data_IF_865508240794
#
_entry.id   IF_865508240794
#
_cell.length_a   1.000
_cell.length_b   1.000
_cell.length_c   1.000
_cell.angle_alpha   90.00
_cell.angle_beta   90.00
_cell.angle_gamma   90.00
#
_symmetry.space_group_name_H-M   'P 1'
#
loop_
_entity.id
_entity.type
_entity.pdbx_description
1 polymer ?
#
# COMPACT_ATOMS: atom_id res chain seq x y z
N UNK A 1 -21.42 12.95 4.75
CA UNK A 1 -21.20 11.25 5.27
C UNK A 1 -21.35 9.91 4.42
N UNK A 2 -22.53 10.54 3.16
CA UNK A 2 -22.81 9.26 2.38
C UNK A 2 -21.07 8.65 1.70
N UNK A 3 -20.14 9.10 1.44
CA UNK A 3 -18.81 8.51 0.62
C UNK A 3 -18.18 6.68 1.26
N UNK A 4 -18.79 7.07 2.68
CA UNK A 4 -17.84 6.07 3.47
C UNK A 4 -18.81 4.53 3.18
N UNK A 5 -19.71 4.88 2.97
CA UNK A 5 -20.73 3.55 2.92
C UNK A 5 -20.91 2.92 1.54
N UNK A 6 -20.80 4.14 0.63
CA UNK A 6 -20.47 3.94 -0.90
C UNK A 6 -19.26 2.93 -1.05
N UNK A 7 -18.41 4.03 -0.62
CA UNK A 7 -16.78 3.42 -0.96
C UNK A 7 -17.00 1.70 -0.46
N UNK A 8 -17.21 1.25 0.58
CA UNK A 8 -16.92 0.30 1.13
C UNK A 8 -17.80 -0.97 0.77
N UNK A 9 -19.14 0.09 0.21
CA UNK A 9 -19.89 -1.51 -0.38
C UNK A 9 -19.24 -1.49 -1.80
N UNK A 10 -18.50 -0.54 -3.06
CA UNK A 10 -18.22 -1.04 -3.69
C UNK A 10 -16.87 -1.92 -3.67
N UNK A 11 -15.87 -1.78 -2.81
CA UNK A 11 -14.67 -2.69 -2.46
C UNK A 11 -15.17 -3.88 -1.94
N UNK A 12 -15.84 -4.28 -0.81
CA UNK A 12 -16.33 -5.30 -0.79
C UNK A 12 -16.71 -6.02 -2.04
N UNK A 13 -17.71 -5.27 -2.48
CA UNK A 13 -18.15 -5.84 -4.11
C UNK A 13 -17.45 -6.69 -4.57
N UNK A 14 -16.07 -6.35 -4.97
CA UNK A 14 -15.03 -6.68 -5.83
C UNK A 14 -14.43 -8.15 -5.27
N UNK A 15 -14.77 -8.50 -4.30
CA UNK A 15 -14.58 -9.61 -3.50
C UNK A 15 -15.10 -11.18 -4.29
N UNK A 16 -16.15 -10.81 -5.22
CA UNK A 16 -16.89 -11.18 -6.34
C UNK A 16 -16.51 -11.53 -7.46
N UNK A 17 -15.36 -10.44 -7.59
CA UNK A 17 -14.66 -10.74 -9.37
C UNK A 17 -13.82 -11.94 -9.15
N UNK A 18 -13.10 -12.74 -10.35
CA UNK A 18 -12.27 -13.48 -10.10
C UNK A 18 -10.81 -12.47 -9.86
N UNK A 19 -9.77 -13.27 -9.43
CA UNK A 19 -8.25 -12.41 -8.75
C UNK A 19 -7.70 -11.63 -10.05
N UNK A 20 -7.92 -12.10 -11.27
CA UNK A 20 -7.06 -12.11 -12.50
C UNK A 20 -7.84 -10.50 -13.20
N UNK A 21 -9.23 -10.26 -12.37
CA UNK A 21 -10.12 -9.38 -13.12
C UNK A 21 -10.06 -8.28 -11.92
N UNK A 22 -9.48 -8.41 -10.62
CA UNK A 22 -10.26 -7.41 -9.66
C UNK A 22 -9.02 -6.25 -9.39
N UNK A 23 -8.12 -6.23 -10.13
CA UNK A 23 -6.98 -5.06 -9.97
C UNK A 23 -7.07 -4.44 -10.46
N UNK A 24 -7.55 -4.05 -11.70
CA UNK A 24 -7.90 -3.30 -12.47
C UNK A 24 -8.95 -2.17 -11.52
N UNK A 25 -10.46 -2.77 -11.33
CA UNK A 25 -11.14 -2.32 -10.48
C UNK A 25 -10.16 -1.52 -9.42
N UNK A 26 -9.71 -2.37 -8.18
CA UNK A 26 -9.19 -1.66 -7.63
C UNK A 26 -8.73 -0.75 -7.63
N UNK A 27 -7.87 -0.68 -8.56
CA UNK A 27 -6.72 0.81 -8.64
C UNK A 27 -7.77 1.76 -8.80
N UNK A 28 -8.71 1.51 -9.96
CA UNK A 28 -9.48 2.88 -10.35
C UNK A 28 -10.65 3.05 -9.05
N UNK A 29 -10.84 2.64 -8.58
CA UNK A 29 -11.45 3.00 -6.84
C UNK A 29 -10.10 3.63 -6.22
N UNK A 30 -9.78 3.30 -6.15
CA UNK A 30 -8.03 3.71 -5.46
C UNK A 30 -7.70 5.21 -5.83
N UNK A 31 -7.94 5.35 -7.34
CA UNK A 31 -7.34 6.96 -7.34
C UNK A 31 -8.44 7.74 -7.11
N UNK A 32 -9.68 6.96 -7.68
CA UNK A 32 -11.28 7.71 -7.07
C UNK A 32 -10.73 8.68 -5.78
N UNK A 33 -10.39 7.68 -4.38
CA UNK A 33 -10.97 7.72 -3.31
C UNK A 33 -9.70 9.11 -2.93
N UNK A 34 -8.17 8.86 -3.68
CA UNK A 34 -7.53 9.40 -3.20
C UNK A 34 -7.69 11.02 -4.14
N UNK A 35 -8.50 11.29 -5.19
CA UNK A 35 -8.55 12.44 -5.38
C UNK A 35 -10.30 13.17 -4.58
N UNK A 36 -10.14 12.63 -3.84
CA UNK A 36 -11.37 12.88 -2.83
C UNK A 36 -11.00 14.12 -1.63
N UNK A 37 -11.59 15.07 -0.99
CA UNK A 37 -11.19 15.50 0.06
C UNK A 37 -10.83 14.84 0.78
N UNK A 38 -9.67 15.41 2.46
CA UNK A 38 -9.37 14.77 3.09
C UNK A 38 -10.41 14.19 4.29
N UNK A 39 -11.40 14.43 4.82
CA UNK A 39 -12.42 14.22 5.32
C UNK A 39 -13.35 13.02 4.65
N UNK A 40 -13.75 13.43 3.19
CA UNK A 40 -14.11 12.66 2.75
C UNK A 40 -13.16 11.24 2.17
N UNK A 41 -12.20 11.23 2.20
CA UNK A 41 -11.19 10.19 2.00
C UNK A 41 -11.30 9.43 3.43
N UNK A 42 -10.94 9.65 4.08
CA UNK A 42 -10.53 9.10 5.52
C UNK A 42 -12.19 8.26 5.59
N UNK A 43 -13.28 9.09 5.30
CA UNK A 43 -14.36 7.93 5.98
C UNK A 43 -14.57 6.76 4.38
N UNK A 44 -14.02 6.75 3.39
CA UNK A 44 -14.03 6.11 2.40
C UNK A 44 -13.15 5.25 2.75
N UNK A 45 -11.63 5.10 2.96
CA UNK A 45 -10.72 4.35 3.25
C UNK A 45 -11.35 3.42 4.59
N UNK A 46 -11.52 3.90 5.83
CA UNK A 46 -12.80 3.05 6.63
C UNK A 46 -13.68 2.15 6.26
N UNK A 47 -14.31 2.70 5.66
CA UNK A 47 -15.46 2.21 5.03
C UNK A 47 -14.88 0.44 3.96
N UNK A 48 -13.99 1.72 3.51
CA UNK A 48 -13.34 -0.03 2.54
C UNK A 48 -12.21 -1.09 3.14
N UNK A 49 -12.04 -0.19 4.30
CA UNK A 49 -10.80 -1.33 5.77
C UNK A 49 -11.87 -2.30 6.33
N UNK A 50 -13.28 -1.64 6.67
CA UNK A 50 -14.48 -2.11 7.17
C UNK A 50 -14.89 -3.58 6.34
N UNK A 51 -15.47 -3.07 5.11
CA UNK A 51 -15.47 -4.55 4.07
C UNK A 51 -14.67 -5.44 3.93
N UNK A 52 -13.48 -5.01 4.04
CA UNK A 52 -11.97 -6.24 3.14
C UNK A 52 -12.27 -6.89 4.51
N UNK A 53 -12.48 -6.53 6.02
CA UNK A 53 -11.93 -7.12 7.21
C UNK A 53 -13.09 -7.76 7.72
N UNK A 54 -14.46 -7.63 6.87
CA UNK A 54 -15.87 -8.40 7.34
C UNK A 54 -15.69 -9.11 6.35
N UNK A 55 -15.00 -9.86 5.36
CA UNK A 55 -14.64 -10.88 4.75
C UNK A 55 -14.29 -12.14 5.38
N UNK A 56 -14.45 -13.57 5.28
CA UNK A 56 -13.94 -14.82 5.79
C UNK A 56 -12.90 -14.72 5.43
N UNK A 57 -11.68 -15.58 6.08
CA UNK A 57 -10.69 -15.86 6.05
C UNK A 57 -10.02 -15.78 4.92
N UNK A 58 -10.61 -17.21 3.98
CA UNK A 58 -9.52 -17.59 2.30
C UNK A 58 -10.42 -16.23 2.04
N UNK A 59 -11.41 -15.22 1.48
CA UNK A 59 -11.81 -14.66 0.96
C UNK A 59 -10.86 -13.38 1.22
N UNK A 60 -10.70 -13.22 2.35
CA UNK A 60 -9.70 -11.85 2.54
C UNK A 60 -7.68 -12.25 2.14
N UNK A 61 -7.85 -13.47 2.51
CA UNK A 61 -6.06 -13.66 1.72
C UNK A 61 -6.22 -13.58 0.00
N UNK A 62 -6.84 -13.91 -0.26
CA UNK A 62 -7.00 -13.26 -1.74
C UNK A 62 -7.24 -12.11 -2.32
N UNK A 63 -8.25 -11.36 -1.54
CA UNK A 63 -8.44 -9.61 -1.78
C UNK A 63 -7.13 -9.02 -1.28
N UNK A 64 -6.64 -9.34 -0.28
CA UNK A 64 -5.19 -8.81 0.17
C UNK A 64 -4.28 -9.02 -0.43
N UNK A 65 -4.12 -10.20 -1.22
CA UNK A 65 -2.72 -10.48 -2.60
C UNK A 65 -3.53 -9.51 -3.82
N UNK A 66 -4.63 -9.46 -4.26
CA UNK A 66 -5.16 -8.23 -4.99
C UNK A 66 -5.38 -7.13 -4.59
N UNK A 67 -5.07 -6.71 -3.32
CA UNK A 67 -5.34 -4.75 -2.61
C UNK A 67 -3.40 -4.84 -3.39
N UNK A 68 -2.51 -5.47 -2.54
CA UNK A 68 -1.47 -4.92 -2.88
C UNK A 68 -0.99 -5.58 -4.39
N UNK A 69 -1.12 -6.18 -4.94
CA UNK A 69 -0.54 -5.97 -6.58
C UNK A 69 -1.45 -4.31 -7.17
N UNK A 70 -2.87 -4.38 -6.22
CA UNK A 70 -2.78 -2.47 -7.29
C UNK A 70 -2.09 -1.91 -6.50
N UNK A 71 -1.82 -1.64 -5.24
CA UNK A 71 -0.68 -0.83 -5.02
C UNK A 71 0.60 -0.93 -5.35
N UNK A 72 1.33 -2.40 -6.12
CA UNK A 72 2.57 -2.28 -6.87
C UNK A 72 1.98 -1.79 -8.35
N UNK A 73 1.05 -1.76 -8.41
CA UNK A 73 0.77 -1.09 -9.96
C UNK A 73 0.60 0.52 -10.04
N UNK A 74 -0.13 0.76 -8.82
CA UNK A 74 -0.30 2.32 -8.82
C UNK A 74 1.11 2.86 -8.71
N UNK A 75 1.87 2.29 -7.50
CA UNK A 75 3.51 2.47 -7.53
C UNK A 75 4.36 2.36 -8.45
N UNK A 76 4.24 1.61 -9.48
CA UNK A 76 4.55 1.94 -11.09
C UNK A 76 4.02 2.90 -12.29
N UNK A 77 3.34 3.41 -11.76
CA UNK A 77 2.29 4.89 -12.05
C UNK A 77 2.97 6.16 -11.60
N UNK A 78 2.69 5.92 -10.01
CA UNK A 78 2.52 7.33 -9.37
C UNK A 78 3.28 6.48 -7.66
N UNK A 79 4.42 6.98 -7.16
CA UNK A 79 5.02 6.46 -6.01
C UNK A 79 4.42 7.10 -4.66
N UNK A 80 4.42 8.28 -5.25
CA UNK A 80 4.04 9.77 -3.80
C UNK A 80 2.82 9.20 -4.17
N UNK A 81 1.46 8.68 -5.05
CA UNK A 81 0.07 8.46 -4.68
C UNK A 81 0.45 7.14 -4.09
N UNK A 82 1.23 6.43 -4.40
CA UNK A 82 1.47 5.24 -3.24
C UNK A 82 1.48 4.65 -2.22
N UNK A 83 2.33 6.10 -1.69
CA UNK A 83 2.57 6.56 -0.41
C UNK A 83 1.51 7.19 0.19
N UNK A 84 1.31 8.13 -0.08
CA UNK A 84 -0.21 8.71 0.39
C UNK A 84 -1.25 7.73 0.73
N UNK A 85 -1.73 6.75 -0.02
CA UNK A 85 -2.44 5.80 -0.13
C UNK A 85 -2.01 4.81 1.24
N UNK A 86 -0.95 4.63 1.07
CA UNK A 86 -0.59 2.88 1.87
C UNK A 86 -0.65 4.40 3.63
N UNK A 87 -0.47 5.77 3.70
CA UNK A 87 -0.07 6.79 5.24
C UNK A 87 -1.78 6.37 5.40
N UNK A 88 -2.98 7.36 4.81
CA UNK A 88 -3.91 6.87 4.50
C UNK A 88 -4.67 5.42 5.46
N UNK A 89 -4.42 4.64 4.61
CA UNK A 89 -4.37 3.52 4.77
C UNK A 89 -4.66 2.63 6.46
N UNK A 90 -2.73 3.71 6.67
CA UNK A 90 -2.50 3.17 8.41
C UNK A 90 -3.19 3.83 9.00
N UNK A 91 -3.22 5.14 9.10
CA UNK A 91 -4.25 5.97 9.70
C UNK A 91 -5.59 5.61 9.82
N UNK A 92 -5.96 4.53 9.25
CA UNK A 92 -7.33 3.82 9.44
C UNK A 92 -7.12 2.83 10.72
N UNK A 93 -5.92 2.27 10.11
CA UNK A 93 -5.92 1.26 11.54
C UNK A 93 -5.41 1.78 13.06
N UNK A 94 -5.16 3.26 13.20
CA UNK A 94 -4.91 3.75 14.60
C UNK A 94 -6.11 3.75 15.24
N UNK A 95 -7.19 3.73 14.75
CA UNK A 95 -8.64 3.60 15.35
C UNK A 95 -9.22 2.36 15.41
N UNK A 96 -8.78 0.78 14.41
CA UNK A 96 -9.24 -0.01 14.78
C UNK A 96 -8.98 -0.92 15.81
N UNK A 97 -10.34 -1.84 15.92
CA UNK A 97 -9.70 -2.66 17.36
C UNK A 97 -8.52 -3.50 16.95
N UNK A 98 -7.63 -3.78 18.47
CA UNK A 98 -6.03 -3.80 17.80
C UNK A 98 -6.28 -5.49 17.58
N UNK A 99 -7.00 -6.15 17.43
CA UNK A 99 -7.20 -7.30 16.99
C UNK A 99 -7.35 -7.61 15.44
N UNK A 100 -7.87 -6.94 15.14
CA UNK A 100 -8.19 -6.66 12.98
C UNK A 100 -6.99 -5.74 12.79
N UNK A 101 -5.99 -4.58 13.65
CA UNK A 101 -4.72 -4.30 13.10
C UNK A 101 -3.95 -5.59 13.48
N UNK A 102 -3.60 -6.33 14.19
CA UNK A 102 -3.09 -7.55 14.44
C UNK A 102 -3.05 -8.35 13.17
N UNK A 103 -4.65 -8.80 12.40
CA UNK A 103 -5.15 -9.49 11.42
C UNK A 103 -4.35 -9.40 10.30
N UNK A 104 -4.31 -7.78 10.38
CA UNK A 104 -3.96 -7.00 9.29
C UNK A 104 -2.06 -7.09 8.76
N UNK A 105 -1.98 -7.20 9.91
CA UNK A 105 -0.19 -7.47 10.11
C UNK A 105 0.06 -9.24 9.61
N UNK A 106 -0.55 -9.85 9.98
CA UNK A 106 -0.55 -11.05 10.12
C UNK A 106 -1.02 -11.82 8.30
N UNK A 107 -1.97 -11.55 7.96
CA UNK A 107 -2.47 -11.14 6.41
C UNK A 107 -1.50 -11.01 5.10
N UNK A 108 -1.51 -9.60 5.41
CA UNK A 108 -0.13 -8.89 4.82
C UNK A 108 0.84 -9.74 4.59
N UNK A 109 1.90 -9.60 5.91
CA UNK A 109 3.16 -10.62 5.86
C UNK A 109 2.91 -11.94 4.84
N UNK A 110 1.29 -12.93 5.65
CA UNK A 110 1.32 -13.68 5.34
C UNK A 110 1.42 -14.18 3.20
N UNK A 111 0.32 -12.78 2.62
CA UNK A 111 0.10 -12.67 1.33
C UNK A 111 1.74 -12.46 0.71
N UNK A 112 2.59 -11.33 1.61
CA UNK A 112 3.79 -10.71 0.87
C UNK A 112 5.06 -12.28 0.94
N UNK A 113 4.49 -13.14 1.65
CA UNK A 113 5.44 -14.16 1.57
C UNK A 113 5.12 -15.44 0.54
N UNK A 114 3.81 -15.48 0.66
CA UNK A 114 3.62 -16.70 -0.37
C UNK A 114 3.12 -16.21 -1.91
N UNK A 115 2.87 -15.07 -1.96
CA UNK A 115 2.08 -14.78 -3.22
C UNK A 115 3.22 -13.45 -4.40
N UNK A 116 3.64 -12.89 -3.84
CA UNK A 116 4.70 -11.63 -4.70
C UNK A 116 6.53 -12.21 -4.30
N UNK A 117 6.69 -11.85 -5.30
CA UNK A 117 8.17 -12.13 -5.69
C UNK A 117 8.98 -10.78 -4.79
N UNK A 118 10.71 -11.32 -4.64
CA UNK A 118 11.10 -10.43 -3.62
C UNK A 118 11.46 -8.92 -4.53
N UNK A 119 11.30 -8.84 -5.86
CA UNK A 119 11.19 -7.03 -6.17
C UNK A 119 10.14 -6.63 -5.80
N UNK A 120 8.23 -7.22 -5.69
CA UNK A 120 7.52 -6.73 -5.28
C UNK A 120 7.27 -6.17 -3.99
N UNK A 121 8.25 -7.26 -3.12
CA UNK A 121 8.19 -6.93 -1.18
C UNK A 121 9.24 -5.86 -1.52
N UNK A 122 10.25 -5.72 -2.35
CA UNK A 122 11.06 -4.55 -2.32
C UNK A 122 10.71 -3.22 -3.08
N UNK A 123 9.88 -3.01 -3.17
CA UNK A 123 8.65 -1.89 -3.62
C UNK A 123 7.21 -1.91 -2.70
N UNK A 124 7.03 -2.83 -1.95
CA UNK A 124 6.32 -2.72 -0.87
C UNK A 124 7.19 -1.87 -0.18
N UNK A 125 8.25 -1.97 0.52
CA UNK A 125 8.83 -1.64 1.30
C UNK A 125 8.91 -0.12 1.71
N UNK A 126 8.59 0.18 0.16
CA UNK A 126 9.29 1.43 -0.31
C UNK A 126 7.95 2.45 0.67
N UNK A 127 7.03 2.30 1.49
CA UNK A 127 5.31 2.64 1.38
C UNK A 127 4.98 1.68 2.20
N UNK A 128 4.60 0.55 2.70
CA UNK A 128 4.49 -0.17 3.92
C UNK A 128 5.50 -0.88 4.81
N UNK A 129 6.99 -0.12 5.23
CA UNK A 129 8.08 -1.01 5.34
C UNK A 129 7.30 -1.41 7.42
N UNK A 130 6.42 -0.84 8.32
CA UNK A 130 6.69 -1.22 9.39
C UNK A 130 5.75 -2.81 9.47
N UNK A 131 5.40 -3.08 8.12
CA UNK A 131 4.51 -4.53 7.92
C UNK A 131 5.32 -5.53 7.27
N UNK A 132 6.22 -5.11 6.26
CA UNK A 132 7.12 -6.02 5.42
C UNK A 132 8.25 -5.95 5.77
N UNK A 133 8.81 -5.23 6.49
CA UNK A 133 10.19 -5.38 6.96
C UNK A 133 10.59 -6.92 7.39
N UNK A 134 10.14 -7.64 7.78
CA UNK A 134 10.73 -9.05 8.61
C UNK A 134 10.47 -10.21 7.25
N UNK A 135 10.29 -9.30 5.76
CA UNK A 135 10.33 -10.38 5.13
C UNK A 135 11.15 -10.02 4.39
N UNK A 136 12.43 -11.03 4.04
CA UNK A 136 14.19 -11.27 3.12
C UNK A 136 13.01 -10.44 1.22
N UNK A 137 14.20 -9.56 1.36
CA UNK A 137 13.88 -8.62 -0.20
C UNK A 137 15.08 -9.07 -0.91
N UNK A 138 15.18 -8.97 -2.20
CA UNK A 138 15.99 -8.20 -3.12
C UNK A 138 16.22 -6.73 -2.81
N UNK A 139 18.10 -6.52 -3.03
CA UNK A 139 18.12 -4.82 -3.23
C UNK A 139 17.61 -4.38 -4.36
N UNK A 140 16.99 -3.52 -4.22
CA UNK A 140 16.03 -2.70 -5.15
C UNK A 140 16.29 -1.85 -5.98
N UNK A 141 16.48 -1.80 -7.22
CA UNK A 141 16.86 -0.86 -8.19
C UNK A 141 16.38 0.52 -8.09
N UNK A 142 15.64 0.72 -7.15
CA UNK A 142 14.70 1.94 -6.95
C UNK A 142 15.87 2.78 -5.87
N UNK A 143 16.01 1.29 -5.02
CA UNK A 143 16.40 2.15 -3.43
C UNK A 143 17.61 2.57 -4.00
N UNK A 144 18.56 2.14 -4.97
CA UNK A 144 19.76 2.00 -5.22
C UNK A 144 19.81 3.17 -6.59
N UNK A 145 19.01 3.57 -6.82
CA UNK A 145 18.87 4.93 -7.68
C UNK A 145 18.41 5.60 -6.59
N UNK A 146 17.95 5.67 -5.31
CA UNK A 146 17.66 6.93 -4.56
C UNK A 146 19.02 7.35 -4.11
N UNK A 147 19.63 5.67 -3.79
CA UNK A 147 20.91 5.61 -3.12
C UNK A 147 22.40 6.21 -4.04
N UNK A 148 22.14 6.57 -5.66
CA UNK A 148 22.88 6.81 -6.27
C UNK A 148 22.63 8.34 -7.01
N UNK A 149 21.99 9.36 -6.06
CA UNK A 149 22.02 10.72 -5.74
C UNK A 149 24.13 10.96 -5.74
N UNK A 150 24.16 11.57 -6.23
CA UNK A 150 25.29 12.18 -6.66
C UNK A 150 25.90 12.68 -5.37
N UNK A 151 26.23 12.29 -4.41
CA UNK A 151 27.12 13.51 -3.44
C UNK A 151 27.31 15.04 -4.08
N UNK A 152 26.26 16.28 -3.56
CA UNK A 152 26.88 17.41 -3.74
C UNK A 152 28.24 17.86 -3.68
N UNK A 153 29.23 18.17 -4.51
CA UNK A 153 30.54 17.82 -4.79
C UNK A 153 30.60 19.23 -3.54
N UNK A 154 31.27 18.95 -2.94
CA UNK A 154 31.74 19.47 -1.59
C UNK A 154 32.85 19.97 -1.94
N UNK A 155 33.21 21.37 -1.74
CA UNK A 155 34.46 22.10 -2.54
C UNK A 155 35.47 21.32 -1.84
N UNK A 156 36.51 20.55 -2.51
CA UNK A 156 37.81 20.18 -2.17
C UNK A 156 38.43 21.31 -0.85
N UNK A 157 38.78 21.01 0.43
CA UNK A 157 39.09 21.92 1.62
C UNK A 157 40.73 22.61 1.43
N UNK A 158 41.48 21.81 0.67
CA UNK A 158 42.69 22.32 0.20
C UNK A 158 42.88 23.57 -0.56
N UNK A 159 42.03 24.86 -0.88
CA UNK A 159 41.84 25.99 -1.14
C UNK A 159 42.40 26.92 -0.57
N UNK A 160 43.03 26.88 0.97
CA UNK A 160 43.27 27.88 1.65
C UNK A 160 44.09 27.95 1.99
N UNK A 161 45.34 27.63 1.05
CA UNK A 161 46.93 27.91 0.57
C UNK A 161 47.57 28.18 -0.54
N UNK A 162 47.37 29.49 -0.97
CA UNK A 162 48.22 29.84 -2.22
C UNK A 162 48.01 31.71 -2.53
#
# INVERSE_FOLDING_TARGET
>A
MAGGAQAGTTWGGLASLPEADRVGPMCDLLREVMSLPEDQRTSAMDGMVRAEYALDEATLHSFTASRLRAWLRLAGEDMDLARSMSQAWDHVFDGMPAETAMRRATVVQTVARSELNAEEVSVLFEFIPSIVRQIPRAPSSLSQRLAEAPPERDTPWWKFWG
#
